data_IF_775606276117
#
_entry.id   IF_775606276117
#
_cell.length_a   1.000
_cell.length_b   1.000
_cell.length_c   1.000
_cell.angle_alpha   90.00
_cell.angle_beta   90.00
_cell.angle_gamma   90.00
#
_symmetry.space_group_name_H-M   'P 1'
#
loop_
_entity.id
_entity.type
_entity.pdbx_description
1 polymer ?
#
# COMPACT_ATOMS: atom_id res chain seq x y z
N UNK A 1 19.49 48.16 -33.49
CA UNK A 1 18.87 47.27 -33.56
C UNK A 1 18.10 46.29 -32.96
N UNK A 2 19.11 45.12 -32.07
CA UNK A 2 19.46 44.46 -31.32
C UNK A 2 19.34 43.89 -30.41
N UNK A 3 19.37 45.10 -29.64
CA UNK A 3 19.64 44.89 -27.82
C UNK A 3 18.24 44.21 -27.11
N UNK A 4 17.38 45.54 -27.25
CA UNK A 4 15.85 45.20 -27.05
C UNK A 4 15.22 43.64 -27.15
N UNK A 5 15.67 43.44 -28.65
CA UNK A 5 15.24 41.89 -28.78
C UNK A 5 15.74 40.77 -28.03
N UNK A 6 16.29 41.09 -27.14
CA UNK A 6 17.00 39.88 -26.26
C UNK A 6 16.26 39.88 -24.95
N UNK A 7 15.74 40.91 -24.52
CA UNK A 7 14.90 40.62 -23.60
C UNK A 7 13.59 40.16 -23.49
N UNK A 8 12.78 39.60 -22.54
CA UNK A 8 11.36 38.66 -22.36
C UNK A 8 10.46 40.08 -22.54
N UNK A 9 9.07 39.42 -22.67
CA UNK A 9 8.55 40.45 -23.34
C UNK A 9 8.30 40.81 -21.86
N UNK A 10 7.91 40.44 -20.61
CA UNK A 10 7.43 40.76 -19.74
C UNK A 10 8.87 42.12 -19.37
N UNK A 11 9.77 42.04 -19.49
CA UNK A 11 10.69 42.93 -19.26
C UNK A 11 10.73 44.23 -20.02
N UNK A 12 10.41 44.14 -21.14
CA UNK A 12 10.24 45.13 -22.25
C UNK A 12 8.61 45.72 -21.60
N UNK A 13 7.68 45.42 -20.96
CA UNK A 13 6.58 45.52 -20.53
C UNK A 13 6.76 46.38 -19.48
N UNK A 14 8.00 46.18 -18.26
CA UNK A 14 8.08 46.66 -17.04
C UNK A 14 9.06 47.57 -17.32
N UNK A 15 10.02 48.15 -18.55
CA UNK A 15 10.96 49.13 -19.07
C UNK A 15 9.83 50.19 -19.52
N UNK A 16 8.29 49.65 -20.61
CA UNK A 16 7.66 50.48 -20.69
C UNK A 16 6.85 51.34 -19.70
N UNK A 17 6.74 50.39 -18.86
CA UNK A 17 5.84 51.01 -17.65
C UNK A 17 6.11 52.19 -16.79
N UNK A 18 7.85 51.99 -16.75
CA UNK A 18 8.78 52.74 -16.33
C UNK A 18 9.02 53.79 -17.10
N UNK A 19 9.04 53.88 -18.45
CA UNK A 19 8.86 54.96 -19.47
C UNK A 19 7.63 55.67 -19.56
N UNK A 20 6.39 55.12 -18.58
CA UNK A 20 5.22 55.86 -18.88
C UNK A 20 4.85 55.75 -19.94
N UNK A 21 4.81 54.30 -21.02
CA UNK A 21 4.68 54.41 -22.46
C UNK A 21 3.50 53.44 -22.24
N UNK A 22 1.87 53.23 -22.73
CA UNK A 22 0.79 52.54 -22.52
C UNK A 22 1.09 51.41 -23.94
N UNK A 23 0.96 50.17 -23.12
CA UNK A 23 1.39 48.82 -23.60
C UNK A 23 -0.31 48.47 -23.70
N UNK A 24 -0.94 47.95 -24.89
CA UNK A 24 -1.55 46.94 -24.94
C UNK A 24 -1.56 45.87 -24.62
N UNK A 25 -2.58 45.03 -24.08
CA UNK A 25 -2.40 43.46 -23.81
C UNK A 25 -2.50 42.58 -25.03
N UNK A 26 -2.53 43.15 -26.44
CA UNK A 26 -2.38 42.88 -27.88
C UNK A 26 -1.34 42.82 -28.11
N UNK A 27 -0.54 44.16 -27.63
CA UNK A 27 0.96 44.21 -28.39
C UNK A 27 2.07 42.84 -28.22
N UNK A 28 2.41 42.62 -29.73
CA UNK A 28 3.15 41.06 -29.26
C UNK A 28 4.71 42.36 -28.88
N UNK A 29 6.17 41.20 -28.46
CA UNK A 29 7.02 41.73 -28.02
C UNK A 29 7.76 42.77 -28.98
N UNK A 30 7.78 42.93 -30.43
CA UNK A 30 7.94 43.34 -31.54
C UNK A 30 6.91 44.84 -31.73
N UNK A 31 6.38 45.12 -31.57
CA UNK A 31 5.34 46.25 -31.07
C UNK A 31 5.75 47.28 -29.51
N UNK A 32 6.19 46.50 -28.79
CA UNK A 32 6.70 46.91 -27.56
C UNK A 32 7.97 47.34 -27.89
N UNK A 33 8.81 46.52 -28.61
CA UNK A 33 10.24 46.78 -28.71
C UNK A 33 9.74 48.36 -29.52
N UNK A 34 9.32 48.36 -30.54
CA UNK A 34 8.88 49.39 -31.53
C UNK A 34 8.49 51.11 -31.30
N UNK A 35 7.36 50.81 -30.12
CA UNK A 35 6.84 51.46 -28.88
C UNK A 35 7.83 52.56 -28.24
N UNK A 36 9.00 51.51 -27.76
CA UNK A 36 9.93 51.89 -26.77
C UNK A 36 10.63 52.64 -27.59
N UNK A 37 11.32 52.16 -28.93
CA UNK A 37 11.84 53.19 -29.45
C UNK A 37 11.70 54.46 -30.22
N UNK A 38 10.16 54.53 -30.60
CA UNK A 38 9.72 55.53 -31.31
C UNK A 38 9.24 56.81 -29.94
N UNK A 39 9.31 56.25 -28.98
CA UNK A 39 9.62 57.25 -27.50
C UNK A 39 10.31 58.64 -28.06
N UNK A 40 10.16 59.85 -28.01
CA UNK A 40 10.88 61.23 -27.32
C UNK A 40 11.92 61.29 -26.35
N UNK A 41 11.53 60.33 -25.26
CA UNK A 41 12.36 60.05 -24.32
C UNK A 41 13.33 58.53 -24.56
N UNK A 42 13.56 58.14 -25.83
CA UNK A 42 14.23 57.23 -25.81
C UNK A 42 15.91 57.33 -25.72
N UNK A 43 16.69 56.71 -24.82
CA UNK A 43 18.23 57.06 -24.76
C UNK A 43 18.80 55.85 -24.43
N UNK A 44 19.46 55.62 -25.58
CA UNK A 44 20.05 54.15 -25.50
C UNK A 44 21.04 53.44 -24.20
N UNK A 45 21.72 53.80 -23.64
CA UNK A 45 22.35 53.80 -22.68
C UNK A 45 21.34 54.00 -21.24
N UNK A 46 20.70 54.75 -21.52
CA UNK A 46 19.29 54.77 -20.54
C UNK A 46 18.50 53.62 -20.14
N UNK A 47 17.82 53.46 -21.53
CA UNK A 47 16.87 51.86 -21.56
C UNK A 47 17.56 51.06 -21.19
N UNK A 48 19.26 50.58 -21.67
CA UNK A 48 19.98 49.84 -21.14
C UNK A 48 20.22 49.68 -19.73
N UNK A 49 20.45 50.25 -19.34
CA UNK A 49 19.99 50.71 -17.64
C UNK A 49 19.16 50.08 -16.84
N UNK A 50 17.93 50.90 -17.21
CA UNK A 50 17.02 50.14 -17.28
C UNK A 50 16.78 48.79 -16.98
N UNK A 51 17.03 48.35 -18.11
CA UNK A 51 16.85 46.87 -18.70
C UNK A 51 17.39 45.95 -17.50
N UNK A 52 18.84 46.29 -17.18
CA UNK A 52 19.43 45.55 -16.61
C UNK A 52 19.29 45.59 -15.44
N UNK A 53 18.69 46.90 -14.92
CA UNK A 53 18.01 46.93 -13.57
C UNK A 53 16.61 45.59 -12.97
N UNK A 54 15.68 45.96 -14.11
CA UNK A 54 14.68 44.82 -14.01
C UNK A 54 14.79 43.78 -14.24
N UNK A 55 16.12 43.26 -14.94
CA UNK A 55 16.29 41.90 -15.38
C UNK A 55 17.32 41.18 -13.71
N UNK A 56 17.81 42.11 -12.93
CA UNK A 56 18.66 41.78 -11.65
C UNK A 56 17.48 41.91 -10.94
N UNK A 57 16.27 42.84 -10.49
CA UNK A 57 15.42 42.79 -9.88
C UNK A 57 14.30 41.44 -9.58
N UNK A 58 14.59 41.12 -11.06
CA UNK A 58 13.86 40.08 -11.32
C UNK A 58 14.39 38.51 -11.19
N UNK A 59 15.57 38.35 -11.24
CA UNK A 59 16.27 37.50 -10.79
C UNK A 59 16.22 37.37 -9.37
N UNK A 60 16.28 38.66 -8.64
CA UNK A 60 16.32 38.73 -6.93
C UNK A 60 15.03 38.19 -6.41
N UNK A 61 13.36 38.59 -7.50
CA UNK A 61 12.63 38.19 -6.83
C UNK A 61 12.47 36.91 -6.69
N UNK A 62 12.78 35.99 -7.68
CA UNK A 62 12.62 34.59 -8.25
C UNK A 62 13.76 33.87 -7.51
N UNK A 63 15.33 34.43 -7.12
CA UNK A 63 15.58 33.76 -6.11
C UNK A 63 14.78 33.54 -4.81
N UNK A 64 14.58 34.43 -4.68
CA UNK A 64 13.94 34.81 -2.93
C UNK A 64 12.63 33.92 -3.10
N UNK A 65 11.86 33.66 -4.04
CA UNK A 65 10.83 33.35 -3.65
C UNK A 65 10.80 31.47 -4.37
N UNK A 66 12.09 31.23 -4.45
CA UNK A 66 12.59 29.92 -4.37
C UNK A 66 13.25 29.61 -2.88
N UNK A 67 13.93 30.50 -2.46
CA UNK A 67 14.03 30.10 -1.16
C UNK A 67 12.93 30.16 0.06
N UNK A 68 12.25 30.74 -0.15
CA UNK A 68 10.98 30.84 0.47
C UNK A 68 10.40 29.76 0.49
N UNK A 69 9.99 29.31 -0.68
CA UNK A 69 8.88 27.97 -1.14
C UNK A 69 10.27 26.61 -0.78
N UNK A 70 11.24 26.58 -0.71
CA UNK A 70 12.58 25.67 -0.22
C UNK A 70 12.06 25.06 1.53
N UNK A 71 12.24 26.97 1.92
CA UNK A 71 12.07 26.46 3.72
C UNK A 71 10.63 26.35 4.03
N UNK A 72 9.50 26.73 2.91
CA UNK A 72 8.23 26.46 3.44
C UNK A 72 8.49 24.56 3.27
N UNK A 73 8.66 24.07 2.61
CA UNK A 73 8.84 22.81 1.97
C UNK A 73 9.53 21.92 3.01
N UNK A 74 10.99 22.23 3.46
CA UNK A 74 11.55 21.66 4.94
C UNK A 74 10.87 21.76 5.80
N UNK A 75 9.94 22.92 6.05
CA UNK A 75 9.19 23.48 7.20
C UNK A 75 7.86 21.90 7.06
N UNK A 76 7.69 22.00 6.31
CA UNK A 76 6.70 20.99 5.85
C UNK A 76 7.30 19.52 6.41
N UNK A 77 8.12 19.19 5.81
CA UNK A 77 8.90 17.88 5.74
C UNK A 77 9.50 17.94 7.15
N UNK A 78 9.64 18.77 7.71
CA UNK A 78 9.84 18.64 9.45
C UNK A 78 9.46 18.61 10.03
N UNK A 79 7.87 18.99 9.76
CA UNK A 79 6.54 18.96 10.92
C UNK A 79 6.16 17.65 10.70
N UNK A 80 6.13 16.82 9.65
CA UNK A 80 5.85 15.53 8.93
C UNK A 80 6.67 14.47 9.93
N UNK A 81 7.71 14.44 9.79
CA UNK A 81 9.15 13.90 10.69
C UNK A 81 8.87 13.71 11.92
N UNK A 82 8.43 15.28 12.34
CA UNK A 82 8.35 15.08 13.81
C UNK A 82 7.05 14.66 13.93
N UNK A 83 5.73 14.48 13.71
CA UNK A 83 4.43 13.67 13.36
C UNK A 83 4.76 12.56 13.35
N UNK A 84 5.61 11.93 12.57
CA UNK A 84 5.84 10.32 12.90
C UNK A 84 6.64 9.99 13.56
N UNK A 85 7.94 10.44 14.32
CA UNK A 85 8.15 10.04 15.37
C UNK A 85 7.63 10.08 17.05
N UNK A 86 6.56 11.51 16.86
CA UNK A 86 5.47 11.43 17.65
C UNK A 86 4.29 9.92 17.83
N UNK A 87 3.69 10.05 16.57
CA UNK A 87 3.42 8.54 16.75
C UNK A 87 3.72 7.26 16.83
N UNK A 88 5.49 7.24 16.82
CA UNK A 88 5.64 6.17 16.66
C UNK A 88 6.30 6.24 18.54
N UNK A 89 6.28 7.42 18.92
CA UNK A 89 6.82 7.26 20.61
C UNK A 89 5.49 7.38 21.22
N UNK A 90 4.37 7.34 20.85
CA UNK A 90 3.19 6.91 21.57
C UNK A 90 3.08 5.09 21.31
N UNK A 91 3.18 4.75 19.97
CA UNK A 91 3.42 3.21 20.02
C UNK A 91 4.58 3.24 20.94
N UNK A 92 5.25 3.42 21.21
CA UNK A 92 6.22 2.77 22.55
C UNK A 92 5.96 3.11 23.71
N UNK A 93 5.39 4.28 23.82
CA UNK A 93 5.03 4.16 25.52
C UNK A 93 3.40 3.33 25.72
N UNK A 94 2.42 3.43 24.51
CA UNK A 94 1.83 2.09 24.84
C UNK A 94 2.30 0.86 24.88
N UNK A 95 2.98 0.35 24.02
CA UNK A 95 3.86 -1.25 23.85
C UNK A 95 4.56 -0.98 25.73
N UNK A 96 5.32 0.30 26.27
CA UNK A 96 6.31 0.32 27.67
C UNK A 96 4.87 0.18 28.59
N UNK A 97 3.72 0.93 28.21
CA UNK A 97 2.42 0.45 29.01
C UNK A 97 2.05 -0.74 29.30
N UNK A 98 1.86 -1.42 28.29
CA UNK A 98 1.49 -2.76 28.31
C UNK A 98 2.34 -4.09 28.92
N UNK A 99 3.63 -3.49 28.95
CA UNK A 99 4.86 -3.99 29.47
C UNK A 99 5.25 -3.61 30.95
N UNK A 100 4.79 -2.39 31.59
CA UNK A 100 4.28 -2.24 33.23
C UNK A 100 3.25 -2.90 33.58
N UNK A 101 2.00 -2.85 32.62
CA UNK A 101 0.72 -3.32 33.44
C UNK A 101 0.74 -4.73 33.16
N UNK A 102 1.50 -5.80 32.35
CA UNK A 102 2.15 -6.78 32.44
C UNK A 102 3.37 -7.04 33.63
N UNK A 103 3.94 -6.16 34.02
CA UNK A 103 4.91 -6.21 34.62
C UNK A 103 4.20 -6.35 36.12
N UNK A 104 3.55 -5.26 36.53
CA UNK A 104 2.56 -5.08 37.79
C UNK A 104 2.04 -6.60 38.03
N UNK A 105 1.33 -7.41 36.89
CA UNK A 105 0.97 -8.25 36.92
C UNK A 105 2.13 -9.46 36.99
N UNK A 106 3.34 -9.61 36.82
CA UNK A 106 3.86 -10.52 36.79
C UNK A 106 5.01 -10.23 38.35
N UNK A 107 4.71 -9.17 39.39
CA UNK A 107 5.66 -8.45 40.30
C UNK A 107 4.23 -9.48 41.03
N UNK A 108 3.02 -10.01 41.09
CA UNK A 108 2.25 -10.78 41.88
C UNK A 108 1.61 -12.03 41.75
N UNK A 109 2.77 -12.25 40.70
CA UNK A 109 2.77 -13.79 40.56
C UNK A 109 3.84 -14.60 40.38
N UNK A 110 5.07 -14.30 41.12
CA UNK A 110 6.00 -15.19 41.90
C UNK A 110 5.95 -16.54 42.00
N UNK A 111 4.51 -16.49 42.44
CA UNK A 111 4.01 -17.73 43.54
C UNK A 111 2.85 -18.09 42.55
N UNK A 112 2.77 -18.80 41.25
CA UNK A 112 2.54 -20.14 41.15
C UNK A 112 3.24 -20.72 39.75
N UNK A 113 3.67 -21.00 39.37
CA UNK A 113 4.51 -21.73 38.25
C UNK A 113 2.69 -22.93 37.43
N UNK A 114 2.36 -21.94 36.85
CA UNK A 114 0.81 -22.56 35.75
C UNK A 114 0.31 -21.60 34.85
N UNK A 115 1.13 -20.21 34.72
CA UNK A 115 0.60 -19.13 33.66
C UNK A 115 0.94 -19.34 31.97
N UNK A 116 1.70 -20.40 31.32
CA UNK A 116 2.07 -20.25 30.07
C UNK A 116 0.84 -20.10 29.20
N UNK A 117 -0.90 -19.81 29.39
CA UNK A 117 -1.43 -19.93 28.67
C UNK A 117 -2.76 -18.77 28.30
N UNK A 118 -1.73 -17.75 28.66
CA UNK A 118 -2.68 -16.26 28.80
C UNK A 118 -2.20 -15.65 27.47
N UNK A 119 -3.03 -15.32 26.41
CA UNK A 119 -2.90 -14.41 25.08
C UNK A 119 -2.36 -15.41 24.16
N UNK A 120 -1.68 -16.64 23.98
CA UNK A 120 -2.38 -17.27 22.15
C UNK A 120 -3.98 -16.68 21.90
N UNK A 121 -3.79 -15.88 20.66
CA UNK A 121 -5.41 -15.16 20.23
C UNK A 121 -5.90 -16.53 19.36
N UNK A 122 -6.53 -17.41 20.40
CA UNK A 122 -7.49 -18.25 19.98
C UNK A 122 -8.25 -18.27 19.11
N UNK A 123 -7.53 -19.17 17.62
CA UNK A 123 -8.46 -19.10 16.24
C UNK A 123 -10.03 -19.03 16.35
N UNK A 124 -10.50 -19.83 17.56
CA UNK A 124 -11.79 -20.04 17.42
C UNK A 124 -12.86 -18.46 18.02
N UNK A 125 -11.66 -17.47 17.94
CA UNK A 125 -12.51 -16.62 18.71
C UNK A 125 -12.29 -15.44 17.17
N UNK A 126 -11.53 -15.68 16.84
CA UNK A 126 -11.71 -15.18 15.06
C UNK A 126 -12.00 -15.44 13.89
N UNK A 127 -12.47 -16.64 13.95
CA UNK A 127 -13.10 -17.97 12.76
C UNK A 127 -14.31 -18.38 13.30
N UNK A 128 -15.31 -18.25 12.14
CA UNK A 128 -16.37 -19.22 12.44
C UNK A 128 -16.30 -20.74 12.49
N UNK A 129 -16.87 -21.49 13.10
CA UNK A 129 -16.62 -22.99 12.70
C UNK A 129 -17.02 -23.52 11.28
N UNK A 130 -16.30 -24.36 10.46
CA UNK A 130 -16.70 -24.47 9.19
C UNK A 130 -17.81 -25.32 8.90
N UNK A 131 -18.62 -24.55 8.08
CA UNK A 131 -19.75 -25.06 7.90
C UNK A 131 -19.73 -25.10 5.98
N UNK A 132 -20.08 -26.28 5.57
CA UNK A 132 -20.20 -27.25 4.07
C UNK A 132 -20.98 -26.52 3.36
N UNK A 133 -22.17 -25.93 3.84
CA UNK A 133 -23.42 -25.34 3.26
C UNK A 133 -22.42 -24.23 2.74
N UNK A 134 -22.00 -23.28 3.87
CA UNK A 134 -21.07 -21.74 3.67
C UNK A 134 -20.72 -21.50 2.64
N UNK A 135 -19.54 -22.51 3.22
CA UNK A 135 -17.63 -22.17 2.33
C UNK A 135 -17.35 -23.65 2.14
N UNK A 136 -16.67 -23.47 0.84
CA UNK A 136 -16.20 -24.99 0.30
C UNK A 136 -14.75 -24.51 1.45
N UNK A 137 -14.62 -25.98 1.00
CA UNK A 137 -13.21 -26.74 2.46
C UNK A 137 -11.94 -25.99 1.88
N UNK A 138 -11.90 -26.08 0.65
CA UNK A 138 -10.56 -25.15 0.04
C UNK A 138 -9.75 -23.45 0.76
N UNK A 139 -11.21 -22.89 0.21
CA UNK A 139 -11.52 -21.59 0.64
C UNK A 139 -11.29 -20.97 2.46
N UNK A 140 -11.86 -22.32 3.00
CA UNK A 140 -11.84 -22.21 4.39
C UNK A 140 -10.32 -22.54 5.28
N UNK A 141 -10.38 -23.38 4.54
CA UNK A 141 -8.63 -23.86 4.71
C UNK A 141 -7.87 -22.25 4.67
N UNK A 142 -7.80 -22.11 3.05
CA UNK A 142 -7.38 -20.77 2.67
C UNK A 142 -7.22 -19.60 3.88
N UNK A 143 -8.37 -19.24 4.35
CA UNK A 143 -8.71 -18.59 5.69
C UNK A 143 -8.36 -18.39 6.73
N UNK A 144 -8.01 -19.86 6.96
CA UNK A 144 -7.79 -20.23 8.40
C UNK A 144 -5.94 -20.29 7.91
N UNK A 145 -5.18 -20.63 7.04
CA UNK A 145 -3.66 -20.37 7.04
C UNK A 145 -3.43 -18.93 7.22
N UNK A 146 -4.29 -18.43 6.45
CA UNK A 146 -3.83 -16.71 6.30
C UNK A 146 -4.42 -15.95 7.95
N UNK A 147 -5.34 -16.64 8.64
CA UNK A 147 -5.16 -16.34 9.80
C UNK A 147 -4.69 -16.62 10.96
N UNK A 148 -3.67 -18.02 10.99
CA UNK A 148 -3.25 -18.44 11.90
C UNK A 148 -2.03 -18.02 11.51
N UNK A 149 -1.20 -17.49 10.40
CA UNK A 149 -0.19 -16.47 9.89
C UNK A 149 -0.13 -15.21 10.19
N UNK A 150 -1.26 -14.56 10.26
CA UNK A 150 -1.79 -13.11 10.96
C UNK A 150 -1.40 -13.12 12.52
N UNK A 151 -1.90 -14.53 12.88
CA UNK A 151 -1.91 -14.14 14.58
C UNK A 151 -0.55 -14.94 14.93
N UNK A 152 0.68 -15.19 14.03
CA UNK A 152 1.83 -15.62 14.63
C UNK A 152 1.57 -16.40 15.41
N UNK A 153 0.51 -17.67 14.69
CA UNK A 153 0.57 -18.83 15.81
C UNK A 153 1.57 -19.89 15.06
N UNK A 154 2.23 -20.43 15.80
CA UNK A 154 3.22 -21.73 14.98
C UNK A 154 2.77 -23.24 14.38
N UNK A 155 3.01 -23.82 13.30
CA UNK A 155 2.43 -24.41 12.71
C UNK A 155 2.38 -25.41 13.42
N UNK A 156 3.17 -25.78 14.35
CA UNK A 156 2.95 -26.91 15.38
C UNK A 156 1.57 -27.07 16.31
N UNK A 157 1.26 -25.94 16.32
CA UNK A 157 -0.25 -25.72 16.80
C UNK A 157 -0.96 -25.44 15.53
N UNK A 158 -1.52 -25.47 14.48
CA UNK A 158 -2.28 -25.42 13.27
C UNK A 158 -3.03 -26.19 13.10
N UNK A 159 -2.49 -27.53 13.58
CA UNK A 159 -3.68 -28.71 13.89
C UNK A 159 -4.60 -29.06 15.08
N UNK A 160 -4.28 -28.90 16.21
CA UNK A 160 -5.29 -28.98 17.22
C UNK A 160 -5.84 -27.63 17.02
N UNK A 161 -5.64 -26.56 16.45
CA UNK A 161 -6.50 -24.53 16.28
C UNK A 161 -7.57 -25.40 15.29
N UNK A 162 -7.05 -25.77 14.08
CA UNK A 162 -7.76 -26.46 12.97
C UNK A 162 -9.34 -27.41 13.33
N UNK A 163 -8.95 -28.52 14.20
CA UNK A 163 -9.68 -29.59 15.10
C UNK A 163 -10.61 -28.71 15.36
N UNK A 164 -10.46 -27.81 16.39
CA UNK A 164 -11.14 -27.13 16.95
C UNK A 164 -12.83 -26.30 16.50
N UNK A 165 -12.36 -26.16 15.25
CA UNK A 165 -13.31 -25.00 14.30
C UNK A 165 -13.99 -26.10 13.34
N UNK A 166 -13.50 -27.39 13.43
CA UNK A 166 -13.78 -29.21 12.60
C UNK A 166 -15.27 -29.02 13.12
N UNK A 167 -16.74 -29.67 12.36
CA UNK A 167 -17.11 -30.40 12.90
C UNK A 167 -16.82 -31.63 13.32
N UNK A 168 -17.70 -32.00 14.49
CA UNK A 168 -17.37 -33.42 15.06
C UNK A 168 -16.71 -34.50 13.81
N UNK A 169 -17.23 -35.34 13.10
CA UNK A 169 -17.50 -35.91 11.50
C UNK A 169 -16.10 -35.50 11.15
N UNK A 170 -15.85 -34.74 10.30
CA UNK A 170 -14.59 -34.06 10.20
C UNK A 170 -13.33 -34.05 10.64
N UNK A 171 -12.94 -33.63 12.09
CA UNK A 171 -12.51 -33.80 13.27
C UNK A 171 -12.20 -35.53 13.20
N UNK A 172 -13.07 -36.00 13.34
CA UNK A 172 -12.92 -37.60 13.06
C UNK A 172 -12.11 -38.45 12.64
N UNK A 173 -12.28 -37.89 11.07
CA UNK A 173 -11.41 -38.43 10.12
C UNK A 173 -9.67 -38.10 10.00
N UNK A 174 -9.30 -36.77 10.53
CA UNK A 174 -8.20 -36.39 11.53
C UNK A 174 -7.68 -37.36 12.48
N UNK A 175 -8.00 -38.04 13.46
CA UNK A 175 -7.88 -38.98 14.48
C UNK A 175 -7.36 -39.94 13.83
N UNK A 176 -8.08 -40.48 12.47
CA UNK A 176 -7.67 -42.00 12.46
C UNK A 176 -6.84 -41.64 11.36
N UNK A 177 -6.19 -40.84 11.34
CA UNK A 177 -4.68 -40.80 10.92
C UNK A 177 -3.62 -41.21 11.67
N UNK A 178 -2.43 -41.90 11.71
CA UNK A 178 -1.46 -42.19 12.93
C UNK A 178 -0.74 -40.75 13.04
N UNK A 179 -0.59 -40.79 14.25
CA UNK A 179 0.23 -40.11 15.30
C UNK A 179 0.54 -38.81 14.66
N UNK A 180 1.68 -39.66 13.80
CA UNK A 180 2.68 -38.46 13.06
C UNK A 180 2.67 -37.71 11.79
N UNK A 181 1.81 -38.83 11.51
CA UNK A 181 0.78 -37.48 10.18
C UNK A 181 -0.07 -36.87 10.50
N UNK A 182 -1.07 -36.90 11.74
CA UNK A 182 -2.45 -36.26 12.41
C UNK A 182 -1.52 -34.90 13.05
N UNK A 183 0.17 -35.02 13.70
CA UNK A 183 0.48 -33.58 13.72
C UNK A 183 0.83 -32.79 12.45
N UNK A 184 0.99 -33.31 11.33
CA UNK A 184 1.16 -32.74 10.33
C UNK A 184 -0.04 -31.95 9.77
N UNK A 185 0.32 -31.06 9.47
CA UNK A 185 -1.05 -30.03 9.01
C UNK A 185 -1.11 -30.05 7.17
N UNK A 186 0.19 -30.60 6.73
CA UNK A 186 0.12 -30.55 5.00
C UNK A 186 -0.96 -32.01 4.82
N UNK A 187 -0.56 -33.16 5.68
CA UNK A 187 -1.39 -34.39 5.88
C UNK A 187 -3.08 -33.74 5.73
N UNK A 188 -2.68 -33.56 6.92
CA UNK A 188 -4.30 -33.28 7.75
C UNK A 188 -5.05 -32.41 6.32
N UNK A 189 -4.16 -31.30 5.80
CA UNK A 189 -5.00 -30.23 4.52
C UNK A 189 -5.69 -31.70 3.44
N UNK A 190 -4.64 -31.99 3.06
CA UNK A 190 -4.77 -33.22 1.98
C UNK A 190 -5.97 -34.04 2.21
N UNK A 191 -5.87 -34.72 3.72
CA UNK A 191 -7.04 -35.61 3.83
C UNK A 191 -8.40 -34.66 4.02
N UNK A 192 -8.50 -33.60 3.93
CA UNK A 192 -9.64 -32.94 4.31
C UNK A 192 -10.36 -32.69 2.95
N UNK A 193 -9.09 -31.89 1.84
CA UNK A 193 -9.87 -31.77 0.53
C UNK A 193 -9.93 -33.24 -0.17
N UNK A 194 -9.63 -34.42 0.11
CA UNK A 194 -10.03 -35.72 -0.28
C UNK A 194 -11.44 -35.85 -0.04
N UNK A 195 -11.20 -35.63 1.18
CA UNK A 195 -12.79 -36.01 2.03
C UNK A 195 -13.87 -35.00 0.84
N UNK A 196 -13.75 -34.21 0.72
CA UNK A 196 -14.50 -33.05 -0.63
C UNK A 196 -14.32 -33.48 -1.97
N UNK A 197 -13.58 -34.21 -2.08
CA UNK A 197 -13.02 -34.96 -3.81
C UNK A 197 -12.36 -33.61 -4.49
N UNK A 198 -11.86 -32.68 -3.41
CA UNK A 198 -10.94 -31.46 -4.28
C UNK A 198 -9.69 -31.54 -4.58
N UNK A 199 -10.14 -32.62 -5.89
CA UNK A 199 -8.91 -32.49 -6.85
C UNK A 199 -8.53 -31.66 -7.73
N UNK A 200 -6.95 -31.58 -8.45
CA UNK A 200 -6.93 -30.24 -9.22
C UNK A 200 -7.86 -30.20 -10.24
N UNK A 201 -8.41 -31.22 -10.95
CA UNK A 201 -9.86 -30.95 -11.83
C UNK A 201 -10.72 -30.62 -11.31
N UNK A 202 -11.28 -31.10 -9.94
CA UNK A 202 -12.17 -30.03 -9.21
C UNK A 202 -11.82 -29.29 -9.21
N UNK A 203 -10.64 -28.26 -8.73
CA UNK A 203 -9.97 -27.12 -8.91
C UNK A 203 -10.13 -26.28 -10.10
N UNK A 204 -9.81 -26.96 -11.37
CA UNK A 204 -10.19 -26.33 -12.86
C UNK A 204 -11.28 -26.36 -13.19
N UNK A 205 -12.24 -27.11 -12.89
CA UNK A 205 -13.81 -26.66 -12.96
C UNK A 205 -14.54 -25.61 -12.26
N UNK A 206 -14.13 -25.65 -10.68
CA UNK A 206 -14.48 -24.33 -10.11
C UNK A 206 -13.71 -23.10 -10.59
N UNK A 207 -12.39 -23.28 -10.79
CA UNK A 207 -11.84 -21.73 -11.16
C UNK A 207 -12.51 -21.43 -12.94
N UNK A 208 -12.71 -22.57 -13.42
CA UNK A 208 -13.26 -21.98 -15.01
C UNK A 208 -14.36 -21.55 -14.77
N UNK A 209 -15.40 -22.03 -14.24
CA UNK A 209 -16.66 -22.28 -14.11
C UNK A 209 -17.42 -20.74 -12.88
N UNK A 210 -16.20 -20.12 -12.07
CA UNK A 210 -16.44 -19.41 -10.98
C UNK A 210 -16.65 -18.55 -11.02
N UNK A 211 -17.74 -17.40 -11.08
CA UNK A 211 -18.45 -16.37 -11.53
C UNK A 211 -18.52 -15.47 -10.18
N UNK A 212 -18.79 -13.97 -10.69
CA UNK A 212 -18.87 -12.88 -9.51
C UNK A 212 -19.86 -12.95 -8.71
N UNK A 213 -20.37 -13.08 -7.41
CA UNK A 213 -21.94 -13.68 -7.17
C UNK A 213 -22.05 -11.72 -6.96
N UNK A 214 -23.84 -11.95 -7.42
CA UNK A 214 -24.72 -10.55 -7.31
C UNK A 214 -24.23 -9.65 -5.60
N UNK A 215 -23.63 -8.50 -5.69
CA UNK A 215 -22.99 -8.00 -4.49
C UNK A 215 -21.55 -8.12 -3.66
N UNK A 216 -20.86 -9.55 -4.89
CA UNK A 216 -20.14 -9.63 -4.15
C UNK A 216 -18.80 -8.47 -4.72
N UNK A 217 -17.59 -8.22 -3.92
CA UNK A 217 -16.64 -7.35 -4.61
C UNK A 217 -15.38 -8.34 -5.43
N UNK A 218 -15.08 -7.00 -6.64
CA UNK A 218 -13.90 -7.93 -7.38
C UNK A 218 -12.95 -8.55 -6.68
N UNK A 219 -12.26 -7.84 -5.70
CA UNK A 219 -11.47 -8.39 -4.69
C UNK A 219 -11.40 -9.70 -4.15
N UNK A 220 -12.62 -10.30 -3.90
CA UNK A 220 -13.67 -11.03 -3.38
C UNK A 220 -13.05 -12.14 -4.71
N UNK A 221 -13.50 -12.16 -5.82
CA UNK A 221 -13.86 -13.03 -6.80
C UNK A 221 -12.10 -13.30 -7.09
N UNK A 222 -11.62 -12.13 -7.32
CA UNK A 222 -10.08 -12.45 -7.44
C UNK A 222 -9.20 -13.43 -6.40
N UNK A 223 -9.34 -13.39 -5.23
CA UNK A 223 -8.93 -14.27 -4.20
C UNK A 223 -9.38 -15.51 -4.33
N UNK A 224 -10.66 -15.96 -4.77
CA UNK A 224 -11.46 -17.03 -4.81
C UNK A 224 -10.76 -17.53 -6.01
N UNK A 225 -10.79 -16.95 -6.90
CA UNK A 225 -9.91 -17.67 -8.36
C UNK A 225 -8.61 -17.91 -7.94
N UNK A 226 -7.79 -16.97 -7.30
CA UNK A 226 -6.60 -17.53 -7.13
C UNK A 226 -6.36 -18.98 -5.89
N UNK A 227 -7.16 -18.76 -5.11
CA UNK A 227 -7.35 -20.03 -4.55
C UNK A 227 -7.51 -21.37 -5.28
N UNK A 228 -8.30 -21.65 -6.10
CA UNK A 228 -8.78 -22.32 -7.58
C UNK A 228 -7.51 -23.08 -8.04
N UNK A 229 -6.96 -21.57 -8.56
CA UNK A 229 -5.52 -21.83 -9.16
C UNK A 229 -4.60 -22.59 -8.92
N UNK A 230 -4.32 -21.93 -7.46
CA UNK A 230 -3.47 -22.42 -6.52
C UNK A 230 -3.44 -24.23 -6.51
N UNK A 231 -4.58 -24.51 -6.25
CA UNK A 231 -5.14 -25.77 -5.65
C UNK A 231 -5.58 -26.72 -7.01
N UNK A 232 -5.41 -26.10 -8.11
CA UNK A 232 -5.54 -26.99 -9.56
C UNK A 232 -4.08 -27.05 -9.53
N UNK A 233 -3.05 -25.94 -9.54
CA UNK A 233 -1.64 -26.26 -9.84
C UNK A 233 -0.62 -27.22 -8.76
N UNK A 234 -1.58 -27.20 -7.69
CA UNK A 234 -0.74 -28.01 -6.60
C UNK A 234 0.25 -29.49 -6.75
N UNK A 235 -0.67 -30.52 -7.24
CA UNK A 235 -0.19 -31.36 -8.08
C UNK A 235 0.36 -32.14 -9.34
N UNK A 236 0.21 -31.06 -10.23
CA UNK A 236 0.64 -30.53 -11.46
C UNK A 236 1.93 -29.88 -11.29
N UNK A 237 2.98 -31.09 -11.65
CA UNK A 237 4.31 -29.96 -11.69
C UNK A 237 4.94 -29.07 -12.63
N UNK A 238 4.43 -28.10 -12.60
CA UNK A 238 4.21 -27.30 -13.83
C UNK A 238 5.44 -25.63 -13.33
N UNK A 239 6.70 -26.14 -14.33
CA UNK A 239 7.66 -26.12 -13.71
C UNK A 239 7.99 -24.60 -14.50
N UNK A 240 7.25 -24.44 -15.66
CA UNK A 240 7.12 -23.00 -16.75
C UNK A 240 5.99 -22.56 -16.96
N UNK A 241 6.11 -21.12 -17.72
CA UNK A 241 4.85 -20.99 -18.48
C UNK A 241 4.29 -21.81 -19.86
N UNK A 242 5.11 -22.47 -20.18
CA UNK A 242 4.80 -23.33 -21.46
C UNK A 242 3.93 -24.59 -21.05
N UNK A 243 4.39 -25.19 -20.01
CA UNK A 243 3.42 -26.36 -19.23
C UNK A 243 1.91 -25.65 -19.11
N UNK A 244 1.87 -24.29 -18.30
CA UNK A 244 0.93 -23.51 -17.93
C UNK A 244 -0.15 -23.42 -18.79
N UNK A 245 0.35 -23.11 -19.97
CA UNK A 245 -0.47 -22.56 -21.23
C UNK A 245 -1.13 -24.08 -21.73
N UNK A 246 -0.25 -25.24 -21.92
CA UNK A 246 -0.65 -26.35 -22.49
C UNK A 246 -1.80 -26.74 -21.46
N UNK A 247 -2.21 -26.76 -20.43
CA UNK A 247 -2.79 -27.52 -19.19
C UNK A 247 -4.34 -25.77 -19.20
N UNK A 248 -3.94 -24.76 -20.04
CA UNK A 248 -5.23 -23.93 -20.01
C UNK A 248 -5.64 -24.05 -21.46
N UNK A 249 -5.19 -24.56 -22.16
CA UNK A 249 -5.91 -24.48 -23.68
C UNK A 249 -6.86 -25.88 -23.72
#
# INVERSE_FOLDING_TARGET
MAFLAKHRKEELIALADDMGIEISTNDKKIDICKKVKDSPDFEEEFVRGCLEEIVRQREELKAQAQAEAAELKAQAEAAELKRIESLRQEREFELEKMRISNATEVNSVASTRSENSKNRLSLKNLMQKFDAQVSDISMYLALFERQARTAGIEETEWVPQLISLLPLDLAQIIIKEPEEKMQDYLNVKEVLLDRFKMKPETFRIKFTQHQKKTGALWRELVFELRNYLDGWLDELEVRDFEILKNIMI
#
